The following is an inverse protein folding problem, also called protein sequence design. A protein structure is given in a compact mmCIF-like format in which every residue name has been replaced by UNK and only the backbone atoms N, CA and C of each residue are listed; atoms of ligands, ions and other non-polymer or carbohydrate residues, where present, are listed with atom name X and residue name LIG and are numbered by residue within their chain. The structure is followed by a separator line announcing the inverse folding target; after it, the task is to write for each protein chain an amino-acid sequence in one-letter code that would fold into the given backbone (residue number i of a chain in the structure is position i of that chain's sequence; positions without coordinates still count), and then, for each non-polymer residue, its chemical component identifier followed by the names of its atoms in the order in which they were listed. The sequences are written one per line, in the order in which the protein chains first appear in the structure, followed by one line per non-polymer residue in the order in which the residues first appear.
data_IF_780818819639
#
_entry.id   IF_780818819639
#
_cell.length_a   1.000
_cell.length_b   1.000
_cell.length_c   1.000
_cell.angle_alpha   90.00
_cell.angle_beta   90.00
_cell.angle_gamma   90.00
#
_symmetry.space_group_name_H-M   'P 1'
#
loop_
_entity.id
_entity.type
_entity.pdbx_description
1 polymer ?
#
# COMPACT_ATOMS: atom_id res chain seq x y z
N UNK A 1 8.85 -18.47 -2.85
CA UNK A 1 7.06 -17.62 -3.19
C UNK A 1 6.17 -18.68 -3.49
N UNK A 2 5.01 -18.52 -3.08
CA UNK A 2 3.86 -19.13 -3.80
C UNK A 2 2.71 -18.71 -4.35
N UNK A 3 2.10 -19.16 -5.47
CA UNK A 3 1.16 -18.36 -5.99
C UNK A 3 0.11 -18.42 -5.31
N UNK A 4 -0.49 -17.04 -5.97
CA UNK A 4 -2.26 -17.45 -5.13
C UNK A 4 -2.96 -16.78 -6.56
N UNK A 5 -4.29 -18.03 -6.81
CA UNK A 5 -5.16 -17.85 -7.81
C UNK A 5 -6.48 -17.26 -7.41
N UNK A 6 -6.73 -15.78 -7.55
CA UNK A 6 -7.90 -15.64 -7.33
C UNK A 6 -9.00 -15.27 -8.52
N UNK A 7 -10.11 -16.08 -8.57
CA UNK A 7 -11.44 -15.30 -9.80
C UNK A 7 -11.69 -14.08 -9.03
N UNK A 8 -11.34 -13.21 -10.34
CA UNK A 8 -12.19 -12.18 -10.07
C UNK A 8 -13.14 -11.44 -11.05
N UNK A 9 -14.10 -10.09 -10.70
CA UNK A 9 -14.91 -9.92 -11.40
C UNK A 9 -14.69 -9.49 -12.48
N UNK A 10 -15.47 -9.15 -13.74
CA UNK A 10 -14.88 -8.38 -14.67
C UNK A 10 -14.29 -6.78 -14.55
N UNK A 11 -15.52 -6.21 -13.93
CA UNK A 11 -15.53 -4.84 -13.34
C UNK A 11 -14.34 -4.62 -12.42
N UNK A 12 -14.08 -5.88 -11.71
CA UNK A 12 -13.09 -5.55 -10.38
C UNK A 12 -11.68 -5.15 -11.43
N UNK A 13 -11.27 -6.52 -11.99
CA UNK A 13 -10.29 -6.86 -12.84
C UNK A 13 -9.58 -5.59 -13.23
N UNK A 14 -10.94 -4.31 -14.42
CA UNK A 14 -10.55 -3.14 -15.02
C UNK A 14 -10.22 -2.42 -14.13
N UNK A 15 -11.03 -2.19 -13.03
CA UNK A 15 -10.46 -1.05 -12.39
C UNK A 15 -8.91 -1.16 -11.30
N UNK A 16 -8.64 -2.43 -11.16
CA UNK A 16 -7.34 -2.95 -10.70
C UNK A 16 -6.37 -2.43 -11.43
N UNK A 17 -6.66 -2.93 -12.86
CA UNK A 17 -5.82 -2.49 -13.53
C UNK A 17 -5.67 -1.25 -14.57
N UNK A 18 -6.49 -0.42 -14.09
CA UNK A 18 -6.48 1.55 -14.47
C UNK A 18 -5.28 1.58 -13.62
N UNK A 19 -5.72 1.39 -12.13
CA UNK A 19 -5.29 1.56 -10.69
C UNK A 19 -4.29 1.07 -11.01
N UNK A 20 -3.23 0.01 -11.26
CA UNK A 20 -1.71 -0.19 -11.41
C UNK A 20 -1.27 0.24 -12.04
N UNK A 21 -1.63 0.70 -13.83
CA UNK A 21 -1.25 1.46 -14.35
C UNK A 21 -0.87 2.87 -14.00
N UNK A 22 -1.95 3.49 -13.50
CA UNK A 22 -1.97 4.84 -13.06
C UNK A 22 -0.47 4.89 -12.17
N UNK A 23 -0.33 4.15 -11.32
CA UNK A 23 0.44 3.89 -10.46
C UNK A 23 1.48 3.07 -10.61
N UNK A 24 2.20 2.89 -12.06
CA UNK A 24 3.47 2.58 -12.66
C UNK A 24 3.41 0.95 -11.46
N UNK A 25 2.18 0.27 -11.28
CA UNK A 25 2.97 -1.34 -11.12
C UNK A 25 2.14 -2.05 -11.62
N UNK A 26 2.59 -3.40 -11.65
CA UNK A 26 1.95 -4.32 -11.91
C UNK A 26 0.53 -5.04 -11.49
N UNK A 27 0.21 -5.70 -11.68
CA UNK A 27 -1.29 -6.09 -11.63
C UNK A 27 -1.45 -6.69 -10.84
N UNK A 28 -0.32 -7.90 -10.61
CA UNK A 28 0.06 -8.73 -9.28
C UNK A 28 0.24 -8.01 -7.77
N UNK A 29 1.19 -7.06 -8.12
CA UNK A 29 1.58 -6.23 -7.44
C UNK A 29 0.21 -5.23 -6.59
N UNK A 30 -0.16 -4.58 -7.51
CA UNK A 30 -1.43 -3.86 -7.14
C UNK A 30 -2.64 -4.47 -6.35
N UNK A 31 -2.21 -6.00 -6.82
CA UNK A 31 -3.46 -6.50 -6.18
C UNK A 31 -2.94 -7.17 -4.96
N UNK A 32 -1.63 -7.80 -4.32
CA UNK A 32 -1.14 -7.99 -3.70
C UNK A 32 -1.42 -6.98 -2.04
N UNK A 33 -0.75 -5.57 -2.63
CA UNK A 33 -0.66 -4.12 -1.80
C UNK A 33 -2.20 -4.34 -1.65
N UNK A 34 -3.33 -4.05 -2.11
CA UNK A 34 -4.42 -3.72 -1.39
C UNK A 34 -5.11 -5.13 -0.86
N UNK A 35 -4.99 -6.33 -0.94
CA UNK A 35 -4.80 -7.07 -0.05
C UNK A 35 -4.08 -7.13 1.56
N UNK A 36 -2.36 -6.36 1.45
CA UNK A 36 -1.69 -6.65 2.25
C UNK A 36 -2.75 -4.78 3.46
N UNK A 37 -3.39 -3.83 2.80
CA UNK A 37 -4.03 -2.90 3.32
C UNK A 37 -5.20 -3.70 3.71
N UNK A 38 -5.73 -4.05 3.19
CA UNK A 38 -7.06 -4.66 3.61
C UNK A 38 -6.97 -5.21 5.08
N UNK A 39 -6.11 -6.39 5.25
CA UNK A 39 -5.56 -7.02 6.26
C UNK A 39 -5.43 -6.12 7.54
N UNK A 40 -4.08 -4.89 7.24
CA UNK A 40 -3.96 -3.79 8.11
C UNK A 40 -5.24 -3.19 8.50
N UNK A 41 -6.32 -2.75 7.83
CA UNK A 41 -7.43 -2.30 8.23
C UNK A 41 -8.13 -3.22 8.95
N UNK A 42 -8.70 -4.44 8.45
CA UNK A 42 -9.05 -5.04 9.15
C UNK A 42 -8.90 -4.90 10.53
N UNK A 43 -7.53 -5.56 11.02
CA UNK A 43 -6.84 -5.36 12.65
C UNK A 43 -7.08 -3.86 12.94
N UNK A 44 -7.19 -2.73 12.46
CA UNK A 44 -6.92 -1.18 12.88
C UNK A 44 -7.87 -0.59 11.92
N UNK A 45 -9.21 -0.89 12.80
CA UNK A 45 -10.69 -0.38 11.96
C UNK A 45 -10.46 0.97 12.07
N UNK A 46 -9.90 1.96 13.06
CA UNK A 46 -10.02 2.99 13.35
C UNK A 46 -9.26 3.80 12.56
N UNK A 47 -7.60 3.28 12.02
CA UNK A 47 -6.77 3.83 11.21
C UNK A 47 -7.78 3.91 9.64
N UNK A 48 -7.36 5.43 9.04
CA UNK A 48 -7.79 5.70 7.77
C UNK A 48 -7.34 4.74 7.06
N UNK A 49 -7.86 4.65 5.62
CA UNK A 49 -7.13 3.69 4.75
C UNK A 49 -5.31 4.52 4.59
N UNK A 50 -5.92 5.91 4.23
CA UNK A 50 -4.83 6.97 3.63
C UNK A 50 -3.99 7.05 5.01
N UNK A 51 -4.34 7.01 5.82
CA UNK A 51 -2.80 7.00 7.24
C UNK A 51 -2.18 5.71 6.96
N UNK A 52 -2.54 4.49 6.74
CA UNK A 52 -1.99 3.21 6.45
C UNK A 52 -1.16 3.19 5.77
N UNK A 53 -1.17 3.67 4.16
CA UNK A 53 -0.80 3.72 3.31
C UNK A 53 0.67 4.61 3.16
N UNK A 54 0.36 5.71 3.68
CA UNK A 54 1.73 6.83 4.28
C UNK A 54 2.32 6.36 5.37
N UNK A 55 1.70 5.74 6.50
CA UNK A 55 2.98 5.04 6.95
C UNK A 55 3.59 4.18 6.70
N UNK A 56 2.94 2.93 5.81
CA UNK A 56 4.26 2.09 4.93
C UNK A 56 4.59 2.84 3.91
N UNK A 57 4.52 3.87 3.07
CA UNK A 57 5.75 4.37 2.86
C UNK A 57 6.99 5.12 3.42
N UNK A 58 6.35 5.71 4.51
CA UNK A 58 7.04 6.45 5.40
C UNK A 58 8.43 5.31 6.13
N UNK A 59 8.04 4.03 6.45
CA UNK A 59 8.40 3.02 6.79
C UNK A 59 9.38 2.61 5.96
N UNK A 60 9.05 2.35 4.26
CA UNK A 60 9.36 1.78 3.44
C UNK A 60 11.06 3.18 3.14
N UNK A 61 10.71 4.62 3.22
CA UNK A 61 11.65 5.45 3.17
C UNK A 61 12.71 5.27 4.30
N UNK A 62 12.70 5.17 5.35
CA UNK A 62 13.11 4.93 6.48
C UNK A 62 14.06 3.81 5.97
N UNK A 63 13.56 2.93 5.57
CA UNK A 63 14.59 1.67 5.35
C UNK A 63 15.56 1.73 4.47
N UNK A 64 14.94 2.42 3.52
CA UNK A 64 15.75 3.06 2.53
C UNK A 64 17.29 4.12 2.78
N UNK A 65 16.98 4.63 4.14
CA UNK A 65 17.87 5.22 4.44
C UNK A 65 17.59 6.86 4.14
N UNK A 66 16.37 7.18 3.66
CA UNK A 66 15.86 8.24 3.64
C UNK A 66 15.39 9.12 4.57
N UNK A 67 15.21 8.61 5.83
CA UNK A 67 15.06 9.52 6.76
C UNK A 67 15.93 10.68 7.16
N UNK A 68 15.04 11.75 7.07
CA UNK A 68 16.09 12.91 7.81
C UNK A 68 15.40 13.41 9.47
N UNK A 69 16.54 14.03 10.02
CA UNK A 69 16.72 14.07 10.86
C UNK A 69 15.44 15.35 11.28
N UNK A 70 14.38 14.90 12.51
CA UNK A 70 13.71 16.20 12.60
C UNK A 70 14.10 17.33 13.31
N UNK A 71 14.89 18.43 12.90
CA UNK A 71 15.13 19.80 13.60
C UNK A 71 13.90 20.11 14.19
N UNK A 72 13.91 19.47 15.68
CA UNK A 72 13.33 19.81 16.83
C UNK A 72 13.98 21.28 16.97
N UNK A 73 13.12 22.00 17.20
CA UNK A 73 13.67 23.33 17.78
C UNK A 73 13.34 23.72 19.11
N UNK A 74 14.80 24.18 19.63
CA UNK A 74 14.66 23.87 21.10
C UNK A 74 14.32 25.27 20.54
N UNK A 75 13.08 25.12 21.69
CA UNK A 75 12.05 26.24 22.12
C UNK A 75 13.42 27.48 23.25
#
# INVERSE_FOLDING_TARGET
MVALNLRVGQTLKRRLAARAKGQHRPLSEQARRYIELAMIAEDNPDLPFRFIEKVLAGTAEVEAGLAEPVAWGRR
#
